data_IF_332987125512
#
_entry.id   IF_332987125512
#
_cell.length_a   1.000
_cell.length_b   1.000
_cell.length_c   1.000
_cell.angle_alpha   90.00
_cell.angle_beta   90.00
_cell.angle_gamma   90.00
#
_symmetry.space_group_name_H-M   'P 1'
#
loop_
_entity.id
_entity.type
_entity.pdbx_description
1 polymer ?
#
# COMPACT_ATOMS: atom_id res chain seq x y z
N UNK A 1 42.56 -18.61 -15.80
CA UNK A 1 41.81 -17.62 -14.83
C UNK A 1 40.04 -17.89 -14.82
N UNK A 2 39.94 -18.96 -13.98
CA UNK A 2 38.75 -19.40 -13.82
C UNK A 2 37.24 -18.56 -13.72
N UNK A 3 36.56 -18.34 -14.71
CA UNK A 3 35.44 -17.52 -14.39
C UNK A 3 34.17 -18.68 -13.72
N UNK A 4 33.94 -18.85 -12.50
CA UNK A 4 32.40 -19.68 -12.00
C UNK A 4 31.87 -18.68 -12.22
N UNK A 5 31.14 -19.15 -12.90
CA UNK A 5 29.32 -18.64 -13.31
C UNK A 5 29.09 -18.45 -12.08
N UNK A 6 27.96 -16.93 -11.80
CA UNK A 6 27.44 -17.43 -10.25
C UNK A 6 26.50 -18.33 -10.07
N UNK A 7 26.63 -19.69 -9.36
CA UNK A 7 25.55 -20.34 -9.68
C UNK A 7 24.11 -19.88 -8.75
N UNK A 8 23.67 -20.31 -9.86
CA UNK A 8 21.69 -20.23 -9.77
C UNK A 8 21.52 -20.95 -9.13
N UNK A 9 21.22 -21.01 -8.00
CA UNK A 9 21.12 -22.07 -6.94
C UNK A 9 19.51 -22.95 -7.81
N UNK A 10 19.59 -23.72 -8.21
CA UNK A 10 18.12 -24.48 -8.88
C UNK A 10 17.13 -24.84 -7.78
N UNK A 11 16.30 -23.99 -7.51
CA UNK A 11 14.88 -24.32 -6.79
C UNK A 11 14.83 -25.70 -6.55
N UNK A 12 14.76 -26.05 -5.72
CA UNK A 12 14.41 -27.36 -5.95
C UNK A 12 13.20 -27.92 -6.88
N UNK A 13 13.54 -28.81 -7.97
CA UNK A 13 12.58 -28.70 -8.95
C UNK A 13 11.43 -28.89 -8.66
N UNK A 14 9.92 -28.24 -8.68
CA UNK A 14 8.93 -28.46 -8.18
C UNK A 14 8.27 -29.65 -9.10
N UNK A 15 8.41 -30.92 -9.25
CA UNK A 15 7.64 -31.95 -9.92
C UNK A 15 6.01 -31.71 -9.40
N UNK A 16 5.47 -31.05 -10.94
CA UNK A 16 3.81 -31.08 -11.18
C UNK A 16 3.44 -32.29 -11.80
N UNK A 17 2.28 -32.64 -11.25
CA UNK A 17 2.09 -33.89 -11.74
C UNK A 17 1.12 -33.65 -13.30
N UNK A 18 1.35 -34.49 -14.13
CA UNK A 18 0.73 -34.30 -15.68
C UNK A 18 -0.97 -34.06 -15.50
N UNK A 19 -2.02 -34.45 -14.36
CA UNK A 19 -2.80 -34.05 -14.72
C UNK A 19 -3.22 -32.99 -13.82
N UNK A 20 -2.77 -32.25 -13.22
CA UNK A 20 -2.46 -30.36 -12.89
C UNK A 20 -2.57 -29.80 -13.78
N UNK A 21 -1.32 -30.30 -14.62
CA UNK A 21 -0.94 -29.29 -16.09
C UNK A 21 -1.84 -29.47 -16.63
N UNK A 22 -2.23 -30.38 -17.21
CA UNK A 22 -4.02 -30.81 -17.98
C UNK A 22 -5.20 -30.41 -17.43
N UNK A 23 -4.96 -29.50 -15.93
CA UNK A 23 -6.57 -29.68 -15.71
C UNK A 23 -6.35 -27.48 -15.71
N UNK A 24 -5.27 -27.41 -15.31
CA UNK A 24 -5.17 -26.20 -15.53
C UNK A 24 -5.38 -25.32 -17.01
N UNK A 25 -5.03 -25.71 -17.92
CA UNK A 25 -5.18 -25.82 -19.16
C UNK A 25 -6.15 -25.59 -19.29
N UNK A 26 -7.12 -27.08 -19.39
CA UNK A 26 -8.16 -26.64 -19.57
C UNK A 26 -9.09 -25.73 -18.85
N UNK A 27 -8.77 -25.81 -17.60
CA UNK A 27 -10.14 -24.69 -17.03
C UNK A 27 -9.63 -23.44 -17.40
N UNK A 28 -8.24 -22.73 -18.15
CA UNK A 28 -7.73 -21.66 -18.57
C UNK A 28 -8.33 -21.62 -19.75
N UNK A 29 -8.46 -22.25 -20.56
CA UNK A 29 -8.64 -22.32 -21.93
C UNK A 29 -10.35 -22.18 -21.92
N UNK A 30 -11.04 -23.40 -21.40
CA UNK A 30 -12.36 -23.08 -20.97
C UNK A 30 -13.38 -21.72 -20.94
N UNK A 31 -12.33 -21.44 -19.75
CA UNK A 31 -13.02 -19.76 -19.60
C UNK A 31 -12.78 -18.82 -20.47
N UNK A 32 -11.23 -19.04 -21.04
CA UNK A 32 -11.00 -18.00 -21.87
C UNK A 32 -12.05 -17.91 -23.65
N UNK A 33 -12.30 -19.19 -24.11
CA UNK A 33 -13.37 -19.39 -25.19
C UNK A 33 -14.93 -19.23 -24.67
N UNK A 34 -15.08 -19.95 -23.62
CA UNK A 34 -16.54 -19.80 -23.41
C UNK A 34 -17.13 -18.87 -22.99
N UNK A 35 -16.61 -17.93 -22.15
CA UNK A 35 -16.61 -16.37 -20.98
C UNK A 35 -16.48 -15.17 -21.56
N UNK A 36 -14.74 -15.34 -21.93
CA UNK A 36 -14.03 -13.98 -22.09
C UNK A 36 -14.51 -13.44 -23.41
N UNK A 37 -13.86 -14.48 -24.43
CA UNK A 37 -14.23 -13.94 -25.25
C UNK A 37 -15.16 -13.10 -25.78
N UNK A 38 -16.34 -13.70 -25.72
CA UNK A 38 -17.35 -13.21 -26.25
C UNK A 38 -17.88 -11.75 -25.44
N UNK A 39 -17.75 -12.17 -24.19
CA UNK A 39 -18.18 -10.71 -22.97
C UNK A 39 -17.03 -9.57 -23.76
N UNK A 40 -16.11 -9.56 -23.97
CA UNK A 40 -14.74 -8.93 -24.57
C UNK A 40 -15.23 -8.18 -25.78
N UNK A 41 -15.88 -9.32 -26.85
CA UNK A 41 -16.55 -8.60 -28.08
C UNK A 41 -17.79 -7.90 -28.23
N UNK A 42 -18.61 -7.73 -26.95
CA UNK A 42 -20.09 -7.00 -26.75
C UNK A 42 -19.81 -5.70 -25.76
N UNK A 43 -18.11 -6.09 -24.66
CA UNK A 43 -18.20 -4.78 -23.92
C UNK A 43 -17.82 -3.05 -24.55
N UNK A 44 -18.80 -2.74 -24.49
CA UNK A 44 -18.58 -0.92 -25.07
C UNK A 44 -17.74 -0.40 -24.16
N UNK A 45 -17.88 -0.19 -22.66
CA UNK A 45 -17.56 0.26 -21.81
C UNK A 45 -15.86 0.30 -21.89
N UNK A 46 -14.89 1.10 -21.53
CA UNK A 46 -13.80 1.21 -21.63
C UNK A 46 -12.94 0.65 -20.54
N UNK A 47 -13.55 1.16 -19.26
CA UNK A 47 -12.62 0.27 -18.03
C UNK A 47 -13.05 -0.97 -18.14
N UNK A 48 -14.17 -1.52 -18.23
CA UNK A 48 -14.78 -2.59 -18.29
C UNK A 48 -14.04 -3.84 -19.23
N UNK A 49 -13.88 -3.00 -20.65
CA UNK A 49 -13.13 -4.00 -21.11
C UNK A 49 -11.54 -4.30 -21.43
N UNK A 50 -10.75 -3.45 -20.78
CA UNK A 50 -9.36 -3.02 -20.26
C UNK A 50 -9.45 -4.36 -18.94
N UNK A 51 -10.56 -4.50 -17.96
CA UNK A 51 -9.87 -5.49 -17.36
C UNK A 51 -10.34 -6.54 -17.70
N UNK A 52 -11.12 -6.79 -18.38
CA UNK A 52 -11.52 -8.67 -19.25
C UNK A 52 -10.09 -8.39 -20.14
N UNK A 53 -9.37 -7.76 -20.59
CA UNK A 53 -8.27 -7.86 -21.57
C UNK A 53 -7.06 -8.36 -20.86
N UNK A 54 -6.72 -7.82 -19.92
CA UNK A 54 -5.73 -8.27 -18.56
C UNK A 54 -5.86 -9.46 -18.01
N UNK A 55 -7.54 -10.02 -18.09
CA UNK A 55 -7.73 -11.56 -17.65
C UNK A 55 -7.57 -12.05 -19.08
N UNK A 56 -7.57 -12.01 -20.26
CA UNK A 56 -7.30 -12.51 -21.28
C UNK A 56 -5.53 -12.67 -21.05
N UNK A 57 -4.60 -12.11 -20.97
CA UNK A 57 -3.71 -12.18 -21.30
C UNK A 57 -2.82 -12.68 -20.37
N UNK A 58 -3.69 -12.49 -19.14
CA UNK A 58 -3.26 -13.99 -18.19
C UNK A 58 -3.76 -14.86 -18.33
N UNK A 59 -4.81 -14.81 -19.03
CA UNK A 59 -5.01 -16.76 -18.90
C UNK A 59 -3.92 -17.19 -20.89
N UNK A 60 -3.91 -16.66 -21.68
CA UNK A 60 -3.15 -16.77 -22.39
C UNK A 60 -1.64 -16.83 -22.33
N UNK A 61 -1.14 -16.21 -21.14
CA UNK A 61 0.39 -16.64 -20.69
C UNK A 61 0.21 -18.46 -20.54
N UNK A 62 -0.83 -18.06 -19.31
CA UNK A 62 -1.20 -19.09 -18.45
C UNK A 62 -0.84 -20.16 -19.94
N UNK A 63 -1.58 -20.82 -20.78
CA UNK A 63 -2.00 -21.72 -21.83
C UNK A 63 -0.68 -21.59 -22.17
N UNK A 64 0.20 -20.42 -22.52
CA UNK A 64 1.25 -21.27 -23.19
C UNK A 64 2.34 -21.63 -22.46
N UNK A 65 2.22 -21.20 -20.79
CA UNK A 65 3.19 -21.59 -20.17
C UNK A 65 3.02 -23.28 -19.74
N UNK A 66 1.49 -23.66 -19.59
CA UNK A 66 0.95 -25.24 -19.42
C UNK A 66 1.39 -25.83 -20.52
N UNK A 67 0.86 -25.50 -22.04
CA UNK A 67 1.06 -26.37 -22.85
C UNK A 67 2.59 -26.88 -22.93
N UNK A 68 3.60 -25.96 -22.91
CA UNK A 68 4.60 -26.53 -23.33
C UNK A 68 5.30 -27.18 -22.12
N UNK A 69 4.76 -27.16 -20.77
CA UNK A 69 4.46 -28.35 -19.72
C UNK A 69 4.36 -29.44 -20.15
N UNK A 70 3.15 -29.87 -21.25
CA UNK A 70 2.71 -30.93 -21.34
C UNK A 70 3.74 -31.55 -22.26
N UNK A 71 4.14 -30.64 -23.46
CA UNK A 71 5.00 -31.15 -24.28
C UNK A 71 6.12 -32.06 -23.92
N UNK A 72 7.05 -31.32 -22.67
CA UNK A 72 7.87 -31.45 -21.92
C UNK A 72 8.00 -32.79 -21.26
N UNK A 73 6.73 -32.77 -20.73
CA UNK A 73 6.17 -34.45 -20.17
C UNK A 73 5.84 -35.57 -21.08
N UNK A 74 5.33 -35.20 -22.24
CA UNK A 74 5.24 -36.35 -23.07
C UNK A 74 6.55 -36.20 -23.85
N UNK A 75 7.79 -35.83 -24.14
CA UNK A 75 8.91 -35.85 -24.95
C UNK A 75 9.56 -36.55 -24.67
N UNK A 76 10.17 -37.66 -25.66
CA UNK A 76 11.16 -38.63 -25.28
C UNK A 76 12.88 -37.69 -25.64
N UNK A 77 12.72 -37.15 -26.58
CA UNK A 77 13.70 -36.41 -26.88
C UNK A 77 14.98 -35.97 -25.71
N UNK A 78 16.00 -36.23 -25.40
CA UNK A 78 16.28 -35.44 -24.82
C UNK A 78 16.75 -33.99 -25.10
N UNK A 79 17.11 -33.41 -26.55
CA UNK A 79 17.52 -31.90 -27.26
C UNK A 79 15.88 -31.36 -27.19
N UNK A 80 14.76 -31.85 -27.39
CA UNK A 80 13.48 -31.14 -27.29
C UNK A 80 13.21 -30.72 -25.93
N UNK A 81 13.49 -31.83 -24.60
CA UNK A 81 13.16 -31.63 -23.54
C UNK A 81 14.04 -30.15 -23.22
N UNK A 82 15.41 -30.06 -23.38
CA UNK A 82 16.14 -29.37 -22.98
C UNK A 82 15.35 -27.82 -23.36
N UNK A 83 15.15 -27.50 -24.75
CA UNK A 83 14.51 -26.59 -25.63
C UNK A 83 13.72 -26.17 -24.78
N UNK A 84 12.20 -27.02 -24.85
CA UNK A 84 10.96 -27.02 -24.55
C UNK A 84 11.22 -25.76 -22.60
N UNK A 85 12.24 -26.98 -22.29
CA UNK A 85 12.43 -26.25 -20.93
C UNK A 85 12.87 -24.76 -20.58
N UNK A 86 14.00 -24.55 -21.44
CA UNK A 86 14.24 -23.11 -21.79
C UNK A 86 13.23 -21.82 -22.09
N UNK A 87 12.12 -22.69 -23.02
CA UNK A 87 11.13 -21.65 -23.86
C UNK A 87 9.53 -21.49 -22.58
N UNK A 88 9.89 -22.59 -21.68
CA UNK A 88 9.12 -22.64 -20.32
C UNK A 88 9.61 -21.63 -19.05
N UNK A 89 10.55 -21.61 -19.35
CA UNK A 89 11.69 -20.99 -18.39
C UNK A 89 10.96 -19.25 -18.56
N UNK A 90 10.89 -18.69 -20.00
CA UNK A 90 10.53 -17.91 -20.87
C UNK A 90 9.46 -16.87 -20.60
N UNK A 91 8.80 -18.36 -20.67
CA UNK A 91 7.17 -17.91 -20.43
C UNK A 91 6.54 -17.68 -19.15
N UNK A 92 7.67 -18.91 -18.12
CA UNK A 92 7.24 -18.80 -16.57
C UNK A 92 7.80 -17.15 -16.13
N UNK A 93 8.43 -16.81 -17.50
CA UNK A 93 8.97 -14.89 -16.75
C UNK A 93 7.84 -13.76 -17.10
N UNK A 94 7.42 -14.18 -18.48
CA UNK A 94 6.69 -13.30 -18.70
C UNK A 94 4.91 -13.58 -18.33
N UNK A 95 4.62 -14.88 -17.75
CA UNK A 95 3.58 -14.79 -17.06
C UNK A 95 3.34 -14.15 -15.86
N UNK A 96 4.95 -14.31 -15.06
CA UNK A 96 4.98 -13.64 -13.34
C UNK A 96 4.72 -12.15 -14.02
N UNK A 97 5.30 -11.38 -15.13
CA UNK A 97 5.42 -10.10 -15.44
C UNK A 97 4.27 -9.51 -15.63
N UNK A 98 3.19 -10.25 -15.93
CA UNK A 98 1.73 -9.77 -16.83
C UNK A 98 1.03 -9.94 -15.39
N UNK A 99 1.12 -11.05 -14.47
CA UNK A 99 0.70 -11.05 -13.34
C UNK A 99 0.94 -9.57 -11.93
N UNK A 100 2.22 -9.55 -12.18
CA UNK A 100 3.02 -8.52 -11.49
C UNK A 100 1.70 -7.24 -11.70
N UNK A 101 2.03 -7.34 -13.18
CA UNK A 101 1.24 -5.90 -13.83
C UNK A 101 0.13 -5.62 -13.35
N UNK A 102 -1.20 -6.68 -13.61
CA UNK A 102 -2.36 -6.47 -13.49
C UNK A 102 -2.71 -6.75 -12.23
N UNK A 103 -2.20 -6.98 -10.97
CA UNK A 103 -2.40 -6.77 -9.50
C UNK A 103 -2.18 -5.95 -8.83
N UNK A 104 -2.81 -5.39 -8.40
CA UNK A 104 -3.13 -4.68 -7.19
C UNK A 104 -1.98 -4.29 -6.11
N UNK A 105 -1.51 -5.61 -5.90
CA UNK A 105 -0.16 -5.83 -4.74
C UNK A 105 1.08 -6.13 -5.08
N UNK A 106 0.61 -6.12 -6.24
CA UNK A 106 2.83 -6.90 -7.22
C UNK A 106 2.46 -8.72 -6.67
N UNK A 107 1.08 -9.38 -7.11
CA UNK A 107 0.61 -10.55 -6.66
C UNK A 107 1.11 -11.08 -5.42
N UNK A 108 1.32 -10.17 -4.46
CA UNK A 108 1.47 -10.59 -3.10
C UNK A 108 0.14 -10.33 -2.32
N UNK A 109 -0.31 -11.31 -1.47
CA UNK A 109 -1.84 -11.10 -0.25
C UNK A 109 -1.05 -10.57 0.80
N UNK A 110 -1.97 -9.18 1.20
CA UNK A 110 -1.78 -8.56 2.42
C UNK A 110 -2.02 -9.78 3.49
N UNK A 111 -0.75 -9.61 4.52
CA UNK A 111 -1.46 -10.48 5.99
C UNK A 111 -2.40 -10.53 6.41
N UNK A 112 -3.05 -11.68 6.74
CA UNK A 112 -4.36 -11.52 7.31
C UNK A 112 -4.33 -11.12 8.78
N UNK A 113 -3.48 -11.68 9.62
CA UNK A 113 -2.96 -11.62 10.59
C UNK A 113 -2.52 -10.51 11.31
N UNK A 114 -1.91 -9.66 10.46
CA UNK A 114 -1.14 -8.55 10.81
C UNK A 114 -1.95 -7.58 10.44
N UNK A 115 -2.70 -7.69 9.64
CA UNK A 115 -3.58 -6.27 9.20
C UNK A 115 -5.09 -6.53 10.57
N UNK A 116 -5.23 -7.42 10.65
CA UNK A 116 -6.48 -8.39 11.77
C UNK A 116 -6.40 -7.79 13.07
N UNK A 117 -5.11 -7.80 13.50
CA UNK A 117 -4.78 -7.52 14.93
C UNK A 117 -4.51 -6.29 15.07
N UNK A 118 -3.79 -5.20 13.78
CA UNK A 118 -3.79 -3.59 14.12
C UNK A 118 -5.35 -3.03 13.91
N UNK A 119 -6.62 -3.50 12.93
CA UNK A 119 -7.85 -3.40 13.02
C UNK A 119 -8.75 -3.30 14.22
N UNK A 120 -8.29 -4.35 15.23
CA UNK A 120 -8.83 -4.76 16.56
C UNK A 120 -7.79 -3.67 17.63
N UNK A 121 -6.72 -3.61 17.53
CA UNK A 121 -6.09 -2.64 18.77
C UNK A 121 -6.68 -1.18 18.10
N UNK A 122 -6.51 -0.66 16.87
CA UNK A 122 -7.54 0.93 16.52
C UNK A 122 -9.06 0.44 16.73
N UNK A 123 -9.44 -0.56 16.98
CA UNK A 123 -11.15 -0.33 17.43
C UNK A 123 -10.75 -0.41 18.70
N UNK A 124 -9.97 -0.89 19.76
CA UNK A 124 -10.17 -0.34 20.85
C UNK A 124 -9.50 0.48 21.29
N UNK A 125 -8.91 0.74 20.75
CA UNK A 125 -8.89 2.18 20.74
C UNK A 125 -9.42 3.29 20.76
N UNK A 126 -10.62 3.30 19.44
CA UNK A 126 -11.03 3.93 19.54
C UNK A 126 -12.33 3.87 20.28
N UNK A 127 -12.63 2.57 21.11
CA UNK A 127 -13.59 2.82 22.03
C UNK A 127 -13.31 3.53 23.72
N UNK A 128 -11.65 3.46 23.75
CA UNK A 128 -10.81 4.07 24.66
C UNK A 128 -11.14 5.47 25.09
N UNK A 129 -10.68 6.22 23.64
CA UNK A 129 -10.80 7.46 22.81
C UNK A 129 -12.29 7.89 23.46
N UNK A 130 -13.28 7.04 23.11
CA UNK A 130 -14.93 6.99 22.97
C UNK A 130 -15.05 7.39 24.72
N UNK A 131 -14.60 6.50 25.58
CA UNK A 131 -15.02 6.90 27.01
C UNK A 131 -13.73 8.56 27.54
N UNK A 132 -12.86 8.12 27.38
CA UNK A 132 -11.43 9.44 27.57
C UNK A 132 -12.12 10.83 27.10
N UNK A 133 -12.49 10.85 26.07
CA UNK A 133 -12.96 12.32 25.24
C UNK A 133 -14.01 13.08 26.07
N UNK A 134 -15.40 11.16 26.17
CA UNK A 134 -16.79 12.31 26.70
C UNK A 134 -16.28 12.59 28.46
N UNK A 135 -15.38 12.14 29.21
CA UNK A 135 -15.08 12.33 30.55
C UNK A 135 -14.23 13.61 30.65
N UNK A 136 -13.24 13.89 29.57
CA UNK A 136 -12.74 14.80 29.61
C UNK A 136 -13.29 16.20 28.86
N UNK A 137 -14.05 16.00 27.87
CA UNK A 137 -15.11 17.25 27.59
C UNK A 137 -14.06 18.31 26.44
N UNK A 138 -13.30 17.78 26.51
CA UNK A 138 -11.79 18.51 25.61
C UNK A 138 -12.53 18.30 23.96
N UNK A 139 -13.87 18.52 23.61
CA UNK A 139 -14.00 18.65 21.92
C UNK A 139 -13.54 18.35 21.00
N UNK A 140 -12.54 19.48 20.82
CA UNK A 140 -11.78 19.52 19.84
C UNK A 140 -11.01 18.50 19.05
N UNK A 141 -10.12 17.92 20.34
CA UNK A 141 -8.83 17.22 20.88
C UNK A 141 -9.61 15.29 20.75
N UNK A 142 -10.91 15.20 21.13
CA UNK A 142 -11.89 14.29 21.22
C UNK A 142 -12.15 13.93 19.52
N UNK A 143 -12.67 14.97 18.90
CA UNK A 143 -13.55 14.84 17.45
C UNK A 143 -11.75 14.50 16.68
N UNK A 144 -11.00 15.56 16.25
CA UNK A 144 -9.71 15.30 15.79
C UNK A 144 -9.23 13.25 15.51
N UNK A 145 -9.20 13.28 17.61
CA UNK A 145 -8.30 11.93 17.89
C UNK A 145 -9.26 10.76 17.19
N UNK A 146 -10.94 11.04 17.32
CA UNK A 146 -11.69 9.99 17.08
C UNK A 146 -11.67 9.89 15.59
N UNK A 147 -11.71 10.97 15.12
CA UNK A 147 -11.74 10.42 12.93
C UNK A 147 -10.18 9.70 13.07
N UNK A 148 -9.13 10.19 13.12
CA UNK A 148 -7.92 9.82 13.26
C UNK A 148 -7.84 8.61 13.37
N UNK A 149 -8.29 7.72 14.73
CA UNK A 149 -8.29 6.71 14.48
C UNK A 149 -9.50 5.59 14.00
N UNK A 150 -10.93 6.26 14.08
CA UNK A 150 -11.96 5.64 12.97
C UNK A 150 -11.20 5.54 11.13
N UNK A 151 -10.34 6.23 10.87
CA UNK A 151 -9.58 6.29 9.85
C UNK A 151 -9.00 5.01 9.62
N UNK A 152 -8.02 5.15 10.89
CA UNK A 152 -7.53 3.44 10.96
C UNK A 152 -8.11 2.17 11.24
N UNK A 153 -8.99 2.61 11.87
CA UNK A 153 -9.82 0.89 11.40
C UNK A 153 -10.87 0.75 10.30
N UNK A 154 -10.77 1.57 9.01
CA UNK A 154 -11.64 1.66 8.68
C UNK A 154 -9.98 1.40 6.73
N UNK A 155 -9.37 2.00 7.18
CA UNK A 155 -8.13 1.17 6.54
C UNK A 155 -8.12 0.02 6.34
N UNK A 156 -7.74 -0.65 7.98
CA UNK A 156 -6.75 -1.75 8.10
C UNK A 156 -7.87 -2.72 7.58
N UNK A 157 -9.65 -2.50 7.82
CA UNK A 157 -10.46 -3.24 7.70
C UNK A 157 -10.81 -3.35 6.05
N UNK A 158 -9.84 -2.43 5.40
CA UNK A 158 -10.10 -2.51 3.91
C UNK A 158 -9.55 -3.29 3.65
N UNK A 159 -7.84 -3.54 4.10
CA UNK A 159 -6.86 -4.30 3.79
C UNK A 159 -6.75 -5.95 4.26
N UNK A 160 -8.37 -6.09 5.47
CA UNK A 160 -8.64 -7.74 5.49
C UNK A 160 -9.65 -7.86 4.02
N UNK A 161 -10.43 -6.70 3.77
CA UNK A 161 -11.27 -7.41 2.38
C UNK A 161 -10.86 -7.88 1.53
N UNK A 162 -9.56 -6.39 0.94
CA UNK A 162 -8.50 -6.89 0.01
C UNK A 162 -7.84 -8.56 0.58
N UNK A 163 -7.52 -8.94 0.76
CA UNK A 163 -7.12 -9.92 1.26
C UNK A 163 -7.74 -11.07 0.66
N UNK A 164 -9.12 -11.33 0.85
CA UNK A 164 -10.17 -12.08 0.16
C UNK A 164 -10.26 -11.60 -1.56
N UNK A 165 -10.83 -10.56 -1.43
CA UNK A 165 -10.40 -9.83 -2.97
C UNK A 165 -8.96 -9.10 -3.29
N UNK A 166 -8.10 -9.73 -3.75
CA UNK A 166 -6.59 -8.78 -4.89
C UNK A 166 -7.28 -7.64 -5.81
N UNK A 167 -8.44 -7.96 -5.94
CA UNK A 167 -8.29 -7.02 -7.96
C UNK A 167 -9.90 -6.04 -7.57
N UNK A 168 -10.04 -6.25 -5.72
CA UNK A 168 -11.19 -5.04 -5.33
C UNK A 168 -10.59 -3.71 -5.47
N UNK A 169 -10.89 -2.61 -6.59
CA UNK A 169 -10.69 -1.45 -6.86
C UNK A 169 -11.04 -0.68 -5.55
N UNK A 170 -12.47 -0.82 -5.21
CA UNK A 170 -12.38 0.07 -3.75
C UNK A 170 -12.12 -0.33 -2.58
N UNK A 171 -11.95 -1.16 -2.75
CA UNK A 171 -11.00 -1.81 -1.17
C UNK A 171 -9.76 -1.38 -1.40
N UNK A 172 -8.91 -0.95 -2.28
CA UNK A 172 -7.57 -0.77 -2.36
C UNK A 172 -7.32 0.53 -2.15
N UNK A 173 -8.50 1.79 -2.92
CA UNK A 173 -8.20 2.76 -2.67
C UNK A 173 -8.97 3.62 -1.62
N UNK A 174 -10.05 2.87 -0.89
CA UNK A 174 -10.56 2.78 0.26
C UNK A 174 -9.59 3.00 1.73
N UNK A 175 -8.69 1.67 1.59
CA UNK A 175 -7.23 1.14 2.53
C UNK A 175 -6.60 2.76 2.32
N UNK A 176 -6.22 3.08 0.99
CA UNK A 176 -4.94 3.60 0.60
C UNK A 176 -5.52 5.42 1.32
N UNK A 177 -6.50 5.91 1.01
CA UNK A 177 -7.17 7.21 1.66
C UNK A 177 -7.13 7.25 2.83
N UNK A 178 -7.97 5.70 3.81
CA UNK A 178 -7.92 5.93 5.03
C UNK A 178 -6.82 6.25 6.00
N UNK A 179 -5.98 5.48 5.07
CA UNK A 179 -4.38 5.14 5.74
C UNK A 179 -3.78 6.59 6.06
N UNK A 180 -4.13 7.00 4.74
CA UNK A 180 -3.28 8.07 4.25
C UNK A 180 -3.79 9.24 5.00
N UNK A 181 -4.65 9.40 5.26
CA UNK A 181 -5.53 10.42 6.38
C UNK A 181 -5.59 10.35 7.92
N UNK A 182 -5.45 9.26 7.66
CA UNK A 182 -5.23 9.32 9.60
C UNK A 182 -4.59 10.08 10.30
N UNK A 183 -3.20 10.10 9.97
CA UNK A 183 -1.71 10.94 10.55
C UNK A 183 -2.75 12.02 10.65
N UNK A 184 -2.86 12.56 9.72
CA UNK A 184 -3.05 14.40 9.90
C UNK A 184 -3.72 14.44 10.63
N UNK A 185 -5.19 13.68 10.92
CA UNK A 185 -6.61 13.96 11.92
C UNK A 185 -5.95 13.70 13.08
N UNK A 186 -4.79 12.82 13.48
CA UNK A 186 -4.34 12.36 14.52
C UNK A 186 -3.74 13.39 14.85
N UNK A 187 -2.39 14.13 14.12
CA UNK A 187 -1.61 15.49 14.06
C UNK A 187 -2.00 16.58 14.84
N UNK A 188 -3.37 16.81 13.82
CA UNK A 188 -4.00 18.22 14.41
C UNK A 188 -4.62 17.97 15.74
N UNK A 189 -5.10 16.75 16.14
CA UNK A 189 -5.14 16.96 18.20
C UNK A 189 -3.67 17.05 18.59
N UNK A 190 -2.94 16.44 18.42
CA UNK A 190 -1.70 17.34 18.76
C UNK A 190 -1.07 18.45 18.68
N UNK A 191 -1.16 19.12 17.76
CA UNK A 191 -1.04 20.17 17.68
C UNK A 191 -1.95 21.16 18.54
N UNK A 192 -3.22 20.59 18.58
CA UNK A 192 -4.15 21.64 19.44
C UNK A 192 -4.07 21.31 20.55
N UNK A 193 -3.81 20.60 21.47
CA UNK A 193 -2.90 20.43 22.74
C UNK A 193 -1.92 21.25 23.00
N UNK A 194 -0.45 21.23 22.17
CA UNK A 194 0.52 21.67 21.76
C UNK A 194 0.02 23.92 21.73
N UNK A 195 -0.74 24.31 21.11
CA UNK A 195 -1.43 25.55 21.16
C UNK A 195 -2.05 25.94 22.93
N UNK A 196 -3.00 24.81 23.01
CA UNK A 196 -3.04 25.15 24.54
C UNK A 196 -1.62 25.08 25.69
N UNK A 197 -1.17 24.49 25.24
CA UNK A 197 0.66 24.70 26.27
C UNK A 197 1.57 25.53 26.13
N UNK A 198 1.25 25.83 24.31
CA UNK A 198 2.01 27.18 24.57
C UNK A 198 1.13 28.95 25.21
N UNK A 199 0.38 28.47 25.32
CA UNK A 199 -0.69 30.06 25.83
C UNK A 199 -0.43 29.97 27.47
N UNK A 200 -0.37 28.60 27.87
CA UNK A 200 -0.05 28.86 29.14
C UNK A 200 1.42 28.83 29.48
N UNK A 201 2.36 28.43 28.64
CA UNK A 201 3.85 28.74 28.53
C UNK A 201 3.95 30.19 28.65
N UNK A 202 3.48 30.82 28.14
CA UNK A 202 3.85 32.28 27.28
C UNK A 202 4.38 31.81 26.24
N UNK A 203 4.20 33.02 24.99
CA UNK A 203 4.15 33.23 23.77
C UNK A 203 5.73 33.32 23.38
N UNK A 204 6.42 33.72 24.15
CA UNK A 204 7.75 34.45 23.81
C UNK A 204 8.67 33.50 23.57
N UNK A 205 8.50 31.83 23.73
CA UNK A 205 9.36 30.96 23.07
C UNK A 205 8.85 30.24 22.30
N UNK A 206 7.77 30.43 21.42
CA UNK A 206 7.49 29.81 20.13
C UNK A 206 7.75 30.67 19.02
N UNK A 207 8.71 29.90 18.34
CA UNK A 207 8.89 30.11 16.95
C UNK A 207 7.47 30.48 15.86
N UNK A 208 6.77 29.89 15.98
CA UNK A 208 5.30 29.19 15.17
C UNK A 208 4.02 29.55 15.78
N UNK A 209 2.68 29.70 15.20
CA UNK A 209 1.29 29.61 16.27
C UNK A 209 1.43 28.00 15.92
N UNK A 210 1.45 26.80 17.05
CA UNK A 210 1.04 25.56 16.51
C UNK A 210 -0.06 25.22 15.14
N UNK A 211 -1.20 26.09 14.95
CA UNK A 211 -2.30 25.79 14.28
C UNK A 211 -1.66 25.79 12.88
N UNK A 212 -0.59 27.20 12.81
CA UNK A 212 -0.14 26.52 11.31
C UNK A 212 0.69 25.82 10.83
N UNK A 213 1.54 24.65 11.60
CA UNK A 213 1.80 23.56 11.36
C UNK A 213 0.53 22.60 10.78
N UNK A 214 -0.04 22.53 11.69
CA UNK A 214 -1.50 21.62 11.24
C UNK A 214 -1.96 21.83 9.79
N UNK A 215 -2.02 23.25 9.27
CA UNK A 215 -2.37 23.39 8.31
C UNK A 215 -1.21 23.02 6.83
N UNK A 216 -0.17 23.41 7.15
CA UNK A 216 0.89 22.78 6.49
C UNK A 216 1.03 21.35 6.59
N UNK A 217 0.92 20.64 7.47
CA UNK A 217 0.34 19.31 7.80
C UNK A 217 -0.42 18.79 6.47
N UNK A 218 -1.63 19.52 6.95
CA UNK A 218 -2.95 18.68 6.34
C UNK A 218 -2.50 19.13 4.39
N UNK A 219 -2.34 20.29 4.47
CA UNK A 219 -1.69 20.51 2.65
C UNK A 219 -0.70 19.47 2.05
N UNK A 220 0.15 19.37 2.61
CA UNK A 220 1.36 18.41 2.41
C UNK A 220 0.33 16.85 2.60
N UNK A 221 -0.41 16.30 3.32
CA UNK A 221 -1.21 15.41 3.21
C UNK A 221 -1.90 15.37 1.70
N UNK A 222 -2.93 16.52 1.71
CA UNK A 222 -3.54 16.08 -0.04
C UNK A 222 -2.47 16.13 -1.09
N UNK A 223 -1.74 16.95 -0.98
CA UNK A 223 -0.90 17.00 -2.41
C UNK A 223 -0.12 15.15 -2.25
N UNK A 224 -0.15 14.80 -1.36
CA UNK A 224 0.58 13.57 -1.53
C UNK A 224 -0.52 12.47 -1.70
N UNK A 225 -1.39 12.75 -1.73
CA UNK A 225 -3.08 12.02 -2.33
C UNK A 225 -3.34 12.08 -3.57
N UNK A 226 -3.14 13.36 -4.09
CA UNK A 226 -3.20 13.72 -5.10
C UNK A 226 -2.24 13.47 -6.01
N UNK A 227 -1.07 13.07 -5.54
CA UNK A 227 0.45 12.45 -6.49
C UNK A 227 -0.10 11.12 -6.32
N UNK A 228 -0.48 10.38 -5.41
CA UNK A 228 -0.77 8.69 -5.65
C UNK A 228 -1.88 8.78 -6.23
N UNK A 229 -3.26 9.59 -6.27
CA UNK A 229 -3.80 8.98 -7.00
C UNK A 229 -4.09 9.56 -8.36
N UNK A 230 -2.82 10.41 -9.01
CA UNK A 230 -2.67 10.41 -9.98
C UNK A 230 -2.02 9.48 -10.98
N UNK A 231 -1.11 9.31 -9.99
CA UNK A 231 0.10 7.90 -10.84
C UNK A 231 -1.43 6.87 -10.35
N UNK A 232 -1.72 6.28 -9.51
CA UNK A 232 -2.41 5.26 -9.98
C UNK A 232 -3.33 5.35 -11.38
N UNK A 233 -3.80 6.48 -11.38
CA UNK A 233 -4.95 6.74 -12.40
C UNK A 233 -3.87 6.81 -13.74
N UNK A 234 -2.89 7.00 -13.92
CA UNK A 234 -1.73 7.00 -14.65
C UNK A 234 -1.23 6.08 -14.97
N UNK A 235 -0.99 5.23 -14.15
CA UNK A 235 -0.72 3.25 -13.95
C UNK A 235 -2.14 2.63 -14.79
N UNK A 236 -3.27 3.06 -14.98
CA UNK A 236 -4.64 2.33 -15.16
C UNK A 236 -4.77 2.97 -16.50
N UNK A 237 -4.16 3.68 -16.95
CA UNK A 237 -4.17 4.32 -18.25
C UNK A 237 -3.17 3.48 -19.11
N UNK A 238 -2.05 3.82 -19.02
CA UNK A 238 -0.69 2.96 -19.11
C UNK A 238 -1.02 1.64 -19.36
N UNK A 239 -1.53 0.76 -18.56
CA UNK A 239 -2.61 -0.68 -18.68
C UNK A 239 -3.12 -0.75 -19.93
N UNK A 240 -4.24 0.67 -19.87
CA UNK A 240 -4.99 0.39 -20.41
C UNK A 240 -4.59 0.61 -22.37
N UNK A 241 -3.50 1.30 -22.31
CA UNK A 241 -2.76 1.83 -24.07
C UNK A 241 -1.40 0.32 -23.87
N UNK A 242 -1.97 -0.65 -23.23
CA UNK A 242 -0.18 -1.66 -23.52
C UNK A 242 0.96 -1.41 -23.13
N UNK A 243 1.13 -0.42 -22.54
CA UNK A 243 2.36 0.82 -21.84
C UNK A 243 2.88 -0.04 -20.99
N UNK A 244 3.98 0.03 -20.65
CA UNK A 244 4.67 -0.26 -19.30
C UNK A 244 4.43 0.72 -18.08
N UNK A 245 3.59 0.76 -17.02
CA UNK A 245 2.97 1.09 -16.11
C UNK A 245 3.91 1.85 -14.93
N UNK A 246 5.26 2.20 -15.58
CA UNK A 246 6.05 2.60 -14.54
C UNK A 246 6.44 3.65 -14.55
N UNK A 247 6.11 4.60 -15.37
CA UNK A 247 5.48 6.10 -14.77
C UNK A 247 4.86 6.18 -14.29
N UNK A 248 3.61 5.65 -14.28
CA UNK A 248 2.59 5.69 -12.74
C UNK A 248 2.80 4.82 -11.47
N UNK A 249 3.40 4.01 -11.56
CA UNK A 249 4.17 3.50 -10.44
C UNK A 249 5.44 4.26 -9.64
N UNK A 250 5.84 4.71 -10.83
CA UNK A 250 6.78 6.05 -10.32
C UNK A 250 6.33 7.40 -9.46
N UNK A 251 5.68 7.94 -10.28
CA UNK A 251 4.74 9.16 -9.32
C UNK A 251 4.19 8.30 -8.52
N UNK A 252 3.39 7.38 -7.95
CA UNK A 252 2.75 6.74 -7.02
C UNK A 252 3.72 6.74 -5.97
N UNK A 253 5.12 6.03 -6.28
CA UNK A 253 6.29 5.86 -5.28
C UNK A 253 6.62 7.22 -4.62
N UNK A 254 6.37 8.65 -5.62
CA UNK A 254 7.12 9.64 -5.23
C UNK A 254 6.30 10.37 -4.18
N UNK A 255 4.86 10.29 -4.27
CA UNK A 255 4.03 10.19 -3.33
C UNK A 255 3.77 9.82 -1.94
N UNK A 256 4.33 8.66 -2.26
CA UNK A 256 4.48 7.66 -0.80
C UNK A 256 5.84 8.59 0.03
N UNK A 257 7.01 8.67 -0.91
CA UNK A 257 7.92 8.67 -0.18
C UNK A 257 8.47 10.11 0.17
N UNK A 258 7.50 11.03 -0.56
CA UNK A 258 7.28 12.52 -0.15
C UNK A 258 6.34 12.51 1.44
N UNK A 259 5.40 11.54 0.98
CA UNK A 259 4.45 11.70 2.55
C UNK A 259 5.53 10.77 3.90
N UNK A 260 6.35 9.97 3.67
CA UNK A 260 7.06 9.12 4.63
C UNK A 260 8.09 10.20 5.24
N UNK A 261 8.37 11.31 4.60
CA UNK A 261 9.39 12.19 4.75
C UNK A 261 8.75 13.37 5.66
N UNK A 262 8.21 13.91 5.32
CA UNK A 262 7.37 15.19 5.94
C UNK A 262 6.53 14.29 7.29
N UNK A 263 5.97 13.44 7.06
CA UNK A 263 5.52 12.46 8.42
C UNK A 263 6.63 11.91 9.56
N UNK A 264 7.21 11.26 8.92
CA UNK A 264 8.78 11.44 9.82
C UNK A 264 8.95 12.76 10.61
N UNK A 265 9.75 13.59 9.68
CA UNK A 265 10.71 14.52 9.98
C UNK A 265 9.85 16.26 11.59
N UNK A 266 8.37 15.99 10.65
CA UNK A 266 8.01 17.44 11.27
C UNK A 266 7.34 17.04 12.74
N UNK A 267 7.08 15.46 13.10
CA UNK A 267 6.72 15.58 14.26
C UNK A 267 7.78 15.50 15.43
N UNK A 268 8.99 14.87 14.68
CA UNK A 268 10.16 14.75 15.21
C UNK A 268 10.79 15.95 15.66
N UNK A 269 10.88 16.79 14.63
CA UNK A 269 11.66 18.59 15.05
C UNK A 269 10.17 18.89 16.15
N UNK A 270 9.00 19.01 16.14
CA UNK A 270 8.29 19.28 17.30
C UNK A 270 8.56 18.70 18.74
N UNK A 271 8.45 17.70 18.48
CA UNK A 271 9.25 17.07 19.90
C UNK A 271 10.19 17.13 20.39
N UNK A 272 10.96 17.65 19.85
CA UNK A 272 12.56 17.96 19.78
C UNK A 272 12.27 19.63 20.35
N UNK A 273 11.84 20.53 19.65
CA UNK A 273 11.22 21.30 20.28
C UNK A 273 10.28 21.58 21.99
N UNK A 274 9.74 20.78 21.87
CA UNK A 274 8.86 20.26 22.96
C UNK A 274 9.94 20.39 24.14
N UNK A 275 10.71 19.36 23.76
CA UNK A 275 11.82 19.06 25.20
C UNK A 275 13.01 19.92 25.18
N UNK A 276 13.08 20.74 24.37
CA UNK A 276 13.76 21.94 24.24
C UNK A 276 13.43 23.26 25.82
N UNK A 277 11.73 23.46 25.40
CA UNK A 277 11.07 24.25 25.81
C UNK A 277 10.68 23.48 27.67
N UNK A 278 10.53 22.18 27.46
CA UNK A 278 10.82 21.63 29.24
C UNK A 278 11.92 21.92 29.84
N UNK A 279 13.34 21.55 29.07
CA UNK A 279 14.42 22.16 29.51
C UNK A 279 14.65 22.88 29.86
N UNK A 280 14.46 24.27 29.44
CA UNK A 280 14.77 25.83 29.46
C UNK A 280 13.94 26.40 30.74
N UNK A 281 12.75 25.40 30.63
CA UNK A 281 11.85 25.74 32.57
C UNK A 281 12.39 24.93 33.17
N UNK A 282 12.69 23.73 33.39
CA UNK A 282 13.44 23.77 34.42
C UNK A 282 14.75 24.55 34.46
N UNK A 283 15.76 25.03 33.66
CA UNK A 283 16.59 26.00 34.09
C UNK A 283 16.19 26.86 35.05
N UNK A 284 15.40 27.74 34.21
CA UNK A 284 14.87 29.07 34.65
C UNK A 284 14.24 28.55 36.29
N UNK A 285 13.22 27.56 36.40
CA UNK A 285 12.55 27.28 37.97
C UNK A 285 14.09 27.29 38.83
N UNK A 286 14.96 26.07 38.39
CA UNK A 286 16.34 25.78 39.05
C UNK A 286 17.20 27.13 39.29
N UNK A 287 16.97 28.40 38.46
CA UNK A 287 17.75 29.71 39.30
C UNK A 287 16.82 30.35 40.34
N UNK A 288 15.31 30.51 39.94
CA UNK A 288 14.62 30.96 41.13
C UNK A 288 14.95 30.13 42.19
N UNK A 289 14.28 28.97 42.48
CA UNK A 289 15.26 28.20 43.71
C UNK A 289 16.38 28.27 44.58
N UNK A 290 17.30 28.91 43.82
CA UNK A 290 18.59 28.83 44.43
C UNK A 290 18.30 30.43 44.51
N UNK A 291 18.32 31.57 43.76
CA UNK A 291 18.18 32.68 44.43
C UNK A 291 17.04 33.29 45.05
N UNK A 292 16.31 32.03 45.60
CA UNK A 292 15.22 32.98 47.21
C UNK A 292 16.48 31.98 48.88
N UNK A 293 17.32 31.68 48.61
CA UNK A 293 18.22 31.55 49.84
C UNK A 293 19.25 32.26 49.39
#
# INVERSE_FOLDING_TARGET
>A
MSSTLPSVSVETAVTIPIATITSVYASASSYYYSSLLPVMKTETNLDANVSYSNIGDELQATMSYYSLLEVQATATDPQVIVSVAAEAATASEVMNEIYKSNTMYEGKRPSLGGNLALAIVFGLMLVLQAVFGIMTKQWWFFVTYMCGIFLEVLGYSSRVWSHYNLNNFDAYVMQFVCITLAPCFLMAGIYFILAQLTVVMGQAFSILRPMQYSLIFIICDLISIVLQAAGGAMAAIELSDHKSTRSGSNVMVIGLAYQGLYNGSVPNFMVYFLLQMLYFQKTVWFQDLFQGI
#
